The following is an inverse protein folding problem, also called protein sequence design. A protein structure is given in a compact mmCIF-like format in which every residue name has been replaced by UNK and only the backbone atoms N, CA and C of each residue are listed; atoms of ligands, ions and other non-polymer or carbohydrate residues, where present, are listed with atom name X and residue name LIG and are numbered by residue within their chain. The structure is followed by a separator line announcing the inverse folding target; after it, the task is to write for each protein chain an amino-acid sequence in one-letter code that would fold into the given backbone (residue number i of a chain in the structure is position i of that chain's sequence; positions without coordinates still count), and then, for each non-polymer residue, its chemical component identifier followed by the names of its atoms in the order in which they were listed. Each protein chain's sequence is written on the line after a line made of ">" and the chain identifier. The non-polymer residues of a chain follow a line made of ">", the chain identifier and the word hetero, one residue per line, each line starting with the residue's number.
data_IF_685075066809
#
_entry.id   IF_685075066809
#
_cell.length_a   1.000
_cell.length_b   1.000
_cell.length_c   1.000
_cell.angle_alpha   90.00
_cell.angle_beta   90.00
_cell.angle_gamma   90.00
#
_symmetry.space_group_name_H-M   'P 1'
#
loop_
_entity.id
_entity.type
_entity.pdbx_description
1 polymer ?
#
# COMPACT_ATOMS: atom_id res chain seq x y z
N UNK A 1 -23.15 22.70 -10.90
CA UNK A 1 -23.92 20.89 -10.53
C UNK A 1 -25.76 21.46 -10.71
N UNK A 2 -26.50 22.45 -10.45
CA UNK A 2 -27.46 22.66 -10.57
C UNK A 2 -28.15 22.51 -12.07
N UNK A 3 -27.71 22.88 -13.17
CA UNK A 3 -27.93 22.66 -14.67
C UNK A 3 -27.07 21.54 -14.98
N UNK A 4 -26.23 20.62 -14.32
CA UNK A 4 -26.26 19.08 -14.34
C UNK A 4 -27.23 18.44 -14.33
N UNK A 5 -28.19 18.75 -13.01
CA UNK A 5 -29.38 17.72 -12.29
C UNK A 5 -30.70 18.25 -12.84
N UNK A 6 -30.64 19.19 -13.66
CA UNK A 6 -31.57 19.65 -14.50
C UNK A 6 -31.58 19.18 -15.87
N UNK A 7 -30.64 19.00 -16.60
CA UNK A 7 -29.95 18.34 -17.92
C UNK A 7 -30.21 16.68 -17.36
N UNK A 8 -29.78 15.84 -16.50
CA UNK A 8 -30.16 14.54 -16.26
C UNK A 8 -31.83 14.33 -15.77
N UNK A 9 -32.93 14.93 -15.85
CA UNK A 9 -33.93 15.11 -15.60
C UNK A 9 -34.15 14.56 -13.65
N UNK A 10 -33.22 15.22 -13.11
CA UNK A 10 -33.32 15.44 -11.76
C UNK A 10 -33.22 13.89 -11.25
N UNK A 11 -31.92 13.20 -12.00
CA UNK A 11 -31.38 11.85 -11.45
C UNK A 11 -30.15 12.27 -10.37
N UNK A 12 -30.98 11.73 -9.56
CA UNK A 12 -29.48 11.60 -8.34
C UNK A 12 -28.40 11.09 -8.72
N UNK A 13 -28.08 10.11 -9.23
CA UNK A 13 -26.93 9.56 -9.88
C UNK A 13 -25.87 10.00 -10.44
N UNK A 14 -26.86 10.84 -11.48
CA UNK A 14 -26.01 11.62 -12.07
C UNK A 14 -25.22 13.16 -11.97
N UNK A 15 -26.06 13.37 -10.42
CA UNK A 15 -25.62 14.56 -9.39
C UNK A 15 -24.60 13.98 -8.98
N UNK A 16 -24.42 12.84 -8.40
CA UNK A 16 -23.19 12.32 -6.88
C UNK A 16 -22.19 11.92 -8.48
N UNK A 17 -22.81 11.35 -9.34
CA UNK A 17 -21.26 11.23 -9.95
C UNK A 17 -20.89 12.56 -10.66
N UNK A 18 -21.63 13.81 -10.70
CA UNK A 18 -20.85 14.94 -11.21
C UNK A 18 -20.13 15.71 -10.09
N UNK A 19 -20.81 15.36 -8.67
CA UNK A 19 -19.87 15.76 -7.52
C UNK A 19 -18.84 15.18 -7.39
N UNK A 20 -18.23 13.81 -7.16
CA UNK A 20 -17.61 13.25 -7.43
C UNK A 20 -16.73 13.69 -8.11
N UNK A 21 -17.00 14.05 -9.31
CA UNK A 21 -15.85 14.60 -10.34
C UNK A 21 -15.31 16.13 -10.26
N UNK A 22 -16.07 16.85 -9.22
CA UNK A 22 -15.57 17.95 -8.80
C UNK A 22 -13.95 18.15 -8.50
N UNK A 23 -13.45 19.24 -8.44
CA UNK A 23 -11.98 19.57 -7.81
C UNK A 23 -12.83 20.26 -6.43
N UNK A 24 -13.77 20.65 -5.97
CA UNK A 24 -13.98 20.46 -4.39
C UNK A 24 -13.94 19.21 -3.73
N UNK A 25 -14.85 18.63 -3.91
CA UNK A 25 -14.89 17.29 -3.77
C UNK A 25 -13.76 16.10 -3.37
N UNK A 26 -12.75 16.71 -4.18
CA UNK A 26 -11.25 15.71 -4.54
C UNK A 26 -10.32 16.36 -3.20
N UNK A 27 -10.64 17.61 -3.25
CA UNK A 27 -10.11 18.46 -2.61
C UNK A 27 -10.04 17.81 -0.55
N UNK A 28 -9.02 18.04 -0.47
CA UNK A 28 -9.16 17.53 0.89
C UNK A 28 -8.54 18.77 2.20
N UNK A 29 -9.36 18.86 3.07
CA UNK A 29 -8.76 19.71 4.36
C UNK A 29 -9.11 21.19 3.48
N UNK A 30 -9.83 21.54 2.66
CA UNK A 30 -10.05 22.96 2.15
C UNK A 30 -11.46 23.15 3.16
N UNK A 31 -10.99 24.20 3.83
CA UNK A 31 -11.83 24.88 4.38
C UNK A 31 -13.58 25.07 4.11
N UNK A 32 -14.87 24.97 4.51
CA UNK A 32 -15.94 25.29 3.89
C UNK A 32 -16.12 26.74 2.65
N UNK A 33 -15.12 27.84 3.49
CA UNK A 33 -14.75 28.74 2.60
C UNK A 33 -14.21 29.27 1.53
N UNK A 34 -13.09 27.98 1.64
CA UNK A 34 -11.79 27.63 0.60
C UNK A 34 -12.41 28.07 -1.19
N UNK A 35 -11.89 28.64 -1.89
CA UNK A 35 -12.37 29.12 -3.29
C UNK A 35 -11.93 27.92 -4.03
N UNK A 36 -11.74 27.72 -5.41
CA UNK A 36 -11.95 26.54 -6.42
C UNK A 36 -10.36 26.33 -6.68
N UNK A 37 -9.42 27.41 -7.15
CA UNK A 37 -8.56 27.91 -6.51
C UNK A 37 -7.13 27.60 -5.64
N UNK A 38 -7.98 27.71 -4.54
CA UNK A 38 -7.28 26.88 -3.51
C UNK A 38 -7.82 25.66 -3.13
N UNK A 39 -8.57 25.32 -3.47
CA UNK A 39 -8.67 23.85 -3.92
C UNK A 39 -7.91 22.78 -4.52
N UNK A 40 -7.82 23.40 -5.32
CA UNK A 40 -6.72 22.73 -6.73
C UNK A 40 -5.19 22.64 -6.13
N UNK A 41 -5.02 24.12 -5.13
CA UNK A 41 -3.73 23.79 -4.59
C UNK A 41 -3.50 23.06 -3.15
N UNK A 42 -4.58 22.76 -2.78
CA UNK A 42 -4.61 21.87 -1.94
C UNK A 42 -4.65 19.91 -2.16
N UNK A 43 -3.92 19.34 -1.61
CA UNK A 43 -3.51 17.89 -2.39
C UNK A 43 -4.23 17.62 -3.39
N UNK A 44 -3.87 16.80 -4.16
CA UNK A 44 -4.85 16.65 -5.35
C UNK A 44 -5.13 14.92 -4.98
N UNK A 45 -4.64 14.18 -3.94
CA UNK A 45 -4.31 13.08 -3.54
C UNK A 45 -4.99 12.57 -2.36
N UNK A 46 -5.92 11.38 -1.97
CA UNK A 46 -6.23 10.97 -1.12
C UNK A 46 -5.22 9.96 -0.20
N UNK A 47 -5.04 10.03 1.03
CA UNK A 47 -4.34 10.15 1.99
C UNK A 47 -5.15 8.52 2.92
N UNK A 48 -4.40 7.71 2.77
CA UNK A 48 -5.47 6.49 3.22
C UNK A 48 -5.54 6.89 5.00
N UNK A 49 -6.43 5.94 5.59
CA UNK A 49 -6.22 6.14 7.04
C UNK A 49 -5.35 5.42 7.59
N UNK A 50 -5.17 5.29 9.48
CA UNK A 50 -4.30 3.63 9.01
C UNK A 50 -5.39 2.87 9.68
N UNK A 51 -6.65 2.99 9.64
CA UNK A 51 -7.54 1.43 9.33
C UNK A 51 -7.46 0.91 7.51
N UNK A 52 -7.76 1.72 6.45
CA UNK A 52 -7.61 1.76 5.18
C UNK A 52 -6.05 1.21 5.48
N UNK A 53 -5.22 1.47 5.76
CA UNK A 53 -3.68 1.15 5.83
C UNK A 53 -3.33 -0.39 6.60
N UNK A 54 -4.18 -0.86 7.69
CA UNK A 54 -3.96 -1.93 8.17
C UNK A 54 -4.69 -3.04 6.92
N UNK A 55 -6.04 -2.45 6.72
CA UNK A 55 -6.85 -3.55 5.69
C UNK A 55 -6.04 -3.65 4.46
N UNK A 56 -5.53 -2.66 3.88
CA UNK A 56 -4.85 -2.70 2.20
C UNK A 56 -3.05 -3.83 2.93
N UNK A 57 -2.71 -3.61 3.62
CA UNK A 57 -2.00 -4.53 4.25
C UNK A 57 -2.38 -5.93 4.86
N UNK A 58 -3.14 -6.41 4.61
CA UNK A 58 -3.73 -7.35 5.08
C UNK A 58 -4.74 -8.26 3.94
N UNK A 59 -5.34 -7.55 2.46
CA UNK A 59 -5.64 -7.71 1.55
C UNK A 59 -4.37 -7.70 0.57
N UNK A 60 -3.19 -7.10 0.78
CA UNK A 60 -2.43 -7.17 -0.23
C UNK A 60 -0.97 -8.61 0.46
N UNK A 61 -0.99 -8.80 1.61
CA UNK A 61 -0.15 -9.75 1.73
C UNK A 61 -0.53 -11.23 2.82
N UNK A 62 -2.04 -11.45 2.98
CA UNK A 62 -2.65 -11.74 4.35
C UNK A 62 -2.20 -11.52 5.85
N UNK A 63 -1.81 -10.71 6.05
CA UNK A 63 -0.60 -10.34 7.37
C UNK A 63 -1.37 -9.01 7.66
N UNK A 64 -0.65 -8.99 8.90
CA UNK A 64 -1.81 -7.49 9.86
C UNK A 64 -0.40 -6.82 10.92
N UNK A 65 0.06 -6.03 10.84
CA UNK A 65 1.04 -5.67 11.44
C UNK A 65 0.31 -5.67 13.09
N UNK A 66 1.21 -6.52 14.00
CA UNK A 66 0.87 -6.74 15.55
C UNK A 66 0.09 -7.92 15.38
N UNK A 67 -1.32 -7.96 16.26
CA UNK A 67 -2.07 -9.25 16.43
C UNK A 67 -3.17 -9.05 15.49
N UNK A 68 -3.33 -10.02 14.82
CA UNK A 68 -4.47 -10.66 13.95
C UNK A 68 -6.13 -10.11 15.05
N UNK A 69 -5.85 -9.71 16.27
CA UNK A 69 -7.28 -9.56 16.97
C UNK A 69 -6.60 -8.30 17.59
N UNK A 70 -5.64 -7.31 17.54
CA UNK A 70 -5.33 -6.02 17.75
C UNK A 70 -4.33 -5.55 16.99
N UNK A 71 -4.44 -5.19 16.23
CA UNK A 71 -4.09 -4.50 14.49
C UNK A 71 -3.27 -3.22 15.38
N UNK A 72 -1.80 -3.52 14.99
CA UNK A 72 -0.88 -2.10 15.75
C UNK A 72 -1.64 -0.41 15.26
N UNK A 73 -2.05 -0.47 13.50
CA UNK A 73 -2.82 0.36 13.22
C UNK A 73 -3.72 1.06 13.44
N UNK A 74 -5.05 0.07 14.15
CA UNK A 74 -6.25 0.34 14.99
C UNK A 74 -6.63 0.58 15.90
N UNK A 75 -5.56 -0.01 16.96
CA UNK A 75 -5.53 -0.29 18.71
C UNK A 75 -4.35 0.90 19.18
N UNK A 76 -3.36 1.00 18.84
CA UNK A 76 -2.26 1.81 19.29
C UNK A 76 -2.26 3.20 18.72
N UNK A 77 -2.36 4.34 19.90
CA UNK A 77 -2.33 5.45 19.17
C UNK A 77 -1.01 5.95 19.09
N UNK A 78 -0.32 5.26 19.17
CA UNK A 78 1.62 5.59 19.17
C UNK A 78 1.71 5.49 17.51
N UNK A 79 1.13 4.45 16.83
CA UNK A 79 1.13 4.43 15.63
C UNK A 79 -0.02 5.52 14.58
N UNK A 80 -1.45 5.58 15.15
CA UNK A 80 -2.47 6.11 14.57
C UNK A 80 -2.24 8.16 14.52
N UNK A 81 -1.59 8.11 15.53
CA UNK A 81 -1.27 9.80 15.83
C UNK A 81 -0.47 10.28 14.67
N UNK A 82 1.13 9.74 14.63
CA UNK A 82 1.93 9.69 13.43
C UNK A 82 1.29 9.73 12.63
N UNK A 83 0.39 8.59 12.20
CA UNK A 83 -0.27 8.51 10.56
C UNK A 83 -1.75 9.32 9.83
N UNK A 84 -1.51 10.34 10.94
CA UNK A 84 -2.43 12.05 10.56
C UNK A 84 -3.98 11.47 11.55
N UNK A 85 -3.53 11.10 12.59
CA UNK A 85 -4.79 10.58 13.49
C UNK A 85 -5.83 10.00 13.31
N UNK A 86 -6.88 9.41 13.96
CA UNK A 86 -8.14 9.17 13.88
C UNK A 86 -9.38 10.03 14.21
N UNK A 87 -10.39 9.54 13.56
CA UNK A 87 -11.64 10.40 14.46
C UNK A 87 -12.06 9.46 15.63
N UNK A 88 -11.34 10.00 16.89
CA UNK A 88 -11.55 9.65 18.09
C UNK A 88 -11.54 10.57 19.17
N UNK A 89 -12.54 9.99 20.55
CA UNK A 89 -12.95 10.54 21.74
C UNK A 89 -11.62 11.75 22.18
N UNK A 90 -10.24 11.71 21.72
CA UNK A 90 -9.58 13.00 21.94
C UNK A 90 -8.99 13.98 20.73
N UNK A 91 -9.23 13.29 19.39
CA UNK A 91 -9.15 13.55 18.37
C UNK A 91 -9.75 13.63 17.02
N UNK A 92 -10.52 15.12 17.39
CA UNK A 92 -11.77 15.38 16.56
C UNK A 92 -11.52 15.15 15.46
N UNK A 93 -10.48 15.79 14.62
CA UNK A 93 -9.81 15.87 13.21
C UNK A 93 -8.93 15.07 12.78
N UNK A 94 -8.84 14.31 11.15
CA UNK A 94 -7.63 13.94 10.97
C UNK A 94 -6.54 14.90 10.05
N UNK A 95 -5.57 14.34 10.31
CA UNK A 95 -3.93 15.53 9.72
C UNK A 95 -4.23 14.66 7.97
N UNK A 96 -4.80 15.32 7.32
CA UNK A 96 -4.66 15.55 5.65
C UNK A 96 -2.93 15.68 5.12
N UNK A 97 -2.48 16.07 5.59
CA UNK A 97 -0.94 16.69 5.82
C UNK A 97 0.00 15.59 5.28
N UNK A 98 1.01 15.64 4.06
CA UNK A 98 1.78 14.46 4.18
C UNK A 98 2.89 15.25 4.69
N UNK A 99 2.86 14.65 6.31
CA UNK A 99 4.01 14.96 6.97
C UNK A 99 5.29 13.75 7.46
N UNK A 100 6.19 13.96 7.64
CA UNK A 100 7.72 12.87 7.95
C UNK A 100 7.11 11.68 8.86
N UNK A 101 6.66 11.95 9.75
CA UNK A 101 5.69 11.20 11.20
C UNK A 101 5.18 10.20 9.41
N UNK A 102 4.42 10.45 9.14
CA UNK A 102 3.32 9.57 8.21
C UNK A 102 4.15 8.91 7.19
N UNK A 103 5.21 9.68 6.48
CA UNK A 103 5.93 8.55 5.60
C UNK A 103 6.53 7.77 6.46
N UNK A 104 7.33 7.68 8.06
CA UNK A 104 8.04 7.04 8.57
C UNK A 104 6.94 5.89 9.04
N UNK A 105 5.33 6.24 9.27
CA UNK A 105 4.07 5.48 9.60
C UNK A 105 4.26 4.21 8.70
N UNK A 106 4.52 4.64 7.28
CA UNK A 106 4.42 4.24 6.12
C UNK A 106 5.57 3.08 5.81
N UNK A 107 6.77 3.55 5.95
CA UNK A 107 8.25 2.70 6.23
C UNK A 107 7.78 1.79 7.28
N UNK A 108 7.47 2.18 8.11
CA UNK A 108 7.62 0.81 9.39
C UNK A 108 6.59 0.15 9.00
N UNK A 109 4.90 0.14 8.63
CA UNK A 109 4.34 -0.40 8.10
C UNK A 109 4.24 -1.34 7.44
N UNK A 110 5.07 -0.62 6.06
CA UNK A 110 5.99 -2.22 5.37
C UNK A 110 6.73 -3.25 5.62
N UNK A 111 7.88 -2.40 6.73
CA UNK A 111 8.37 -3.21 7.24
C UNK A 111 7.86 -4.58 7.65
N UNK A 112 7.13 -3.79 9.07
CA UNK A 112 6.67 -5.07 9.76
C UNK A 112 5.67 -6.05 8.81
N UNK A 113 4.72 -5.09 7.72
CA UNK A 113 4.03 -6.38 6.95
C UNK A 113 5.13 -7.76 6.26
N UNK A 114 6.01 -7.25 5.81
CA UNK A 114 7.23 -7.49 5.20
C UNK A 114 7.94 -8.98 6.30
N UNK A 115 8.37 -7.99 7.31
CA UNK A 115 8.67 -9.15 8.29
C UNK A 115 7.64 -10.09 9.10
N UNK A 116 6.74 -10.09 8.98
CA UNK A 116 5.42 -11.28 8.90
C UNK A 116 5.29 -12.22 8.02
N UNK A 117 5.28 -11.88 6.69
CA UNK A 117 5.56 -13.25 5.69
C UNK A 117 6.79 -13.53 5.60
N UNK A 118 7.96 -12.62 5.76
CA UNK A 118 9.24 -13.61 5.94
C UNK A 118 8.79 -14.77 7.44
N UNK A 119 8.54 -14.16 8.27
CA UNK A 119 8.51 -15.14 9.57
C UNK A 119 7.28 -15.72 8.80
N UNK A 120 5.85 -16.09 8.50
CA UNK A 120 4.65 -16.99 7.98
C UNK A 120 5.33 -17.81 6.87
N UNK A 121 5.42 -17.29 5.60
CA UNK A 121 5.79 -17.79 4.67
C UNK A 121 7.04 -18.24 4.03
N UNK A 122 7.96 -17.55 4.78
CA UNK A 122 9.31 -17.88 3.87
C UNK A 122 10.47 -18.67 5.32
N UNK A 123 10.24 -18.57 6.40
CA UNK A 123 10.80 -19.24 7.44
C UNK A 123 9.59 -20.33 7.75
N UNK A 124 8.55 -20.12 8.02
CA UNK A 124 7.58 -20.85 9.17
C UNK A 124 7.24 -22.01 7.87
N UNK A 125 7.09 -21.99 6.64
CA UNK A 125 6.93 -22.44 5.07
C UNK A 125 5.97 -23.58 5.41
N UNK A 126 4.46 -22.85 5.92
CA UNK A 126 3.34 -23.25 5.58
C UNK A 126 2.91 -23.68 4.29
N UNK A 127 1.98 -25.04 3.94
CA UNK A 127 1.07 -25.61 2.81
C UNK A 127 1.20 -24.28 1.82
N UNK A 128 1.35 -24.02 0.47
CA UNK A 128 1.01 -23.83 -0.38
C UNK A 128 -0.29 -23.32 -0.57
N UNK A 129 -1.40 -23.80 -0.61
CA UNK A 129 -2.76 -22.96 -0.31
C UNK A 129 -3.04 -22.40 1.24
N UNK A 130 -1.99 -21.96 2.05
CA UNK A 130 -1.93 -21.28 3.01
C UNK A 130 -1.16 -19.81 2.94
N UNK A 131 -0.39 -19.75 1.61
CA UNK A 131 0.38 -18.52 1.24
C UNK A 131 0.09 -17.90 0.15
N UNK A 132 -0.15 -16.60 0.45
CA UNK A 132 -0.72 -15.61 -0.26
C UNK A 132 0.29 -14.82 -0.80
N UNK A 133 1.59 -14.65 -0.59
CA UNK A 133 2.28 -13.49 -1.26
C UNK A 133 3.05 -14.14 -2.44
N UNK A 134 3.75 -15.43 -1.53
CA UNK A 134 4.83 -16.47 -2.29
C UNK A 134 3.71 -17.44 -2.90
N UNK A 135 2.64 -17.76 -4.06
CA UNK A 135 1.77 -18.67 -4.99
C UNK A 135 3.23 -19.19 -5.97
N UNK A 136 3.97 -18.99 -6.82
CA UNK A 136 4.39 -19.10 -7.44
C UNK A 136 5.88 -20.03 -6.93
N UNK A 137 6.62 -19.19 -5.96
CA UNK A 137 7.99 -19.76 -5.83
C UNK A 137 7.92 -20.18 -4.28
N UNK A 138 8.69 -20.89 -3.69
CA UNK A 138 8.92 -20.86 -1.93
C UNK A 138 9.49 -19.83 -1.34
N UNK A 139 10.36 -18.93 -2.34
CA UNK A 139 11.23 -18.19 -2.25
C UNK A 139 12.47 -18.69 -1.03
N UNK A 140 12.58 -19.72 -1.52
CA UNK A 140 14.33 -20.21 -1.04
C UNK A 140 14.93 -20.48 -2.48
N UNK A 141 14.86 -20.78 -3.73
CA UNK A 141 15.32 -20.75 -4.83
C UNK A 141 16.45 -19.77 -5.26
N UNK A 142 17.16 -20.66 -5.48
CA UNK A 142 18.21 -19.65 -5.79
C UNK A 142 18.11 -19.07 -7.37
N UNK A 143 17.87 -17.58 -7.29
CA UNK A 143 17.86 -16.26 -8.20
C UNK A 143 18.60 -16.43 -9.44
N UNK A 144 19.78 -17.30 -9.65
CA UNK A 144 20.64 -17.02 -11.08
C UNK A 144 20.36 -18.66 -11.63
N UNK A 145 19.81 -19.31 -10.81
CA UNK A 145 19.33 -20.23 -11.31
C UNK A 145 17.80 -20.91 -11.54
N UNK A 146 17.09 -20.04 -10.96
CA UNK A 146 15.60 -20.48 -11.22
C UNK A 146 15.13 -19.14 -11.24
N UNK A 147 15.94 -17.89 -12.10
CA UNK A 147 15.67 -16.70 -13.17
C UNK A 147 14.25 -16.86 -13.36
N UNK A 148 13.82 -17.43 -14.60
CA UNK A 148 11.99 -17.35 -14.77
C UNK A 148 11.17 -17.40 -13.86
N UNK A 149 11.52 -18.28 -12.51
CA UNK A 149 10.58 -18.27 -11.66
C UNK A 149 10.51 -17.48 -10.93
N UNK A 150 11.56 -16.80 -10.14
CA UNK A 150 11.59 -15.31 -9.41
C UNK A 150 11.14 -14.53 -10.41
N UNK A 151 11.28 -14.51 -11.43
CA UNK A 151 10.55 -13.04 -12.21
C UNK A 151 9.26 -13.09 -12.43
N UNK A 152 9.13 -14.44 -12.97
CA UNK A 152 7.29 -14.17 -12.94
C UNK A 152 6.78 -14.15 -11.38
N UNK A 153 7.57 -14.87 -9.81
CA UNK A 153 7.25 -14.60 -8.93
C UNK A 153 6.56 -13.08 -8.56
N UNK A 154 7.82 -12.22 -9.06
CA UNK A 154 8.03 -10.39 -9.20
C UNK A 154 7.09 -10.01 -9.51
N UNK A 155 6.54 -10.88 -10.93
CA UNK A 155 5.38 -10.32 -11.72
C UNK A 155 4.56 -10.18 -11.02
N UNK A 156 4.25 -11.23 -11.07
CA UNK A 156 2.80 -11.55 -10.09
C UNK A 156 2.93 -10.54 -8.48
N UNK A 157 3.55 -10.30 -7.65
CA UNK A 157 3.27 -8.78 -7.20
C UNK A 157 3.43 -8.14 -6.99
N UNK A 158 4.07 -7.14 -8.73
CA UNK A 158 3.92 -6.20 -8.88
C UNK A 158 1.86 -5.98 -9.53
N UNK A 159 1.73 -7.25 -10.29
CA UNK A 159 0.36 -7.19 -10.54
C UNK A 159 -0.51 -6.75 -9.05
N UNK A 160 -0.59 -7.71 -8.03
CA UNK A 160 -0.66 -7.60 -6.38
C UNK A 160 -0.75 -6.45 -5.90
N UNK A 161 0.35 -5.58 -5.98
CA UNK A 161 0.58 -4.61 -5.25
C UNK A 161 0.29 -3.27 -5.77
N UNK A 162 0.54 -3.13 -7.05
CA UNK A 162 0.65 -1.93 -8.03
C UNK A 162 -0.86 -2.18 -8.60
N UNK A 163 -1.52 -3.06 -9.20
CA UNK A 163 -2.51 -2.95 -10.24
C UNK A 163 -1.60 -3.62 -11.57
N UNK A 164 -0.46 -3.52 -11.81
CA UNK A 164 0.38 -3.48 -12.77
C UNK A 164 0.60 -4.88 -13.58
N UNK A 165 0.28 -5.34 -14.80
CA UNK A 165 0.30 -6.24 -15.32
C UNK A 165 1.28 -6.31 -16.28
N UNK A 166 2.67 -5.94 -15.56
CA UNK A 166 4.01 -6.68 -16.11
C UNK A 166 4.33 -7.32 -16.55
N UNK A 167 5.19 -8.26 -17.68
CA UNK A 167 5.46 -9.34 -18.02
C UNK A 167 6.68 -10.11 -16.95
N UNK A 168 7.08 -11.19 -17.16
CA UNK A 168 8.63 -11.45 -16.27
C UNK A 168 9.68 -11.18 -17.33
N UNK A 169 9.34 -10.55 -18.57
CA UNK A 169 10.99 -10.31 -19.44
C UNK A 169 10.50 -8.45 -19.10
N UNK A 170 10.00 -7.60 -18.25
CA UNK A 170 9.71 -6.52 -18.88
C UNK A 170 10.88 -5.71 -17.97
N UNK A 171 11.52 -4.64 -18.31
CA UNK A 171 12.09 -3.56 -17.90
C UNK A 171 11.87 -3.45 -16.39
N UNK A 172 10.95 -3.53 -15.41
CA UNK A 172 10.59 -3.13 -14.29
C UNK A 172 11.13 -4.20 -13.58
N UNK A 173 10.30 -5.59 -14.14
CA UNK A 173 10.95 -6.85 -13.30
C UNK A 173 12.18 -7.26 -13.40
N UNK A 174 12.73 -6.51 -14.27
CA UNK A 174 14.34 -6.71 -14.86
C UNK A 174 14.86 -6.11 -13.05
N UNK A 175 14.64 -4.62 -13.09
CA UNK A 175 15.19 -3.81 -11.80
C UNK A 175 14.91 -4.25 -11.09
N UNK A 176 13.81 -4.81 -10.24
CA UNK A 176 13.26 -5.71 -9.13
C UNK A 176 14.18 -6.48 -9.24
N UNK A 177 14.40 -7.71 -9.93
CA UNK A 177 15.15 -8.84 -9.82
C UNK A 177 16.78 -8.67 -9.52
N UNK A 178 17.36 -7.19 -10.28
CA UNK A 178 18.45 -7.10 -9.97
C UNK A 178 18.56 -6.82 -8.53
N UNK A 179 17.37 -5.59 -7.83
CA UNK A 179 17.41 -5.55 -6.53
C UNK A 179 17.65 -6.73 -5.04
N UNK A 180 16.76 -8.02 -6.08
CA UNK A 180 17.01 -9.14 -5.40
C UNK A 180 18.17 -9.78 -5.25
N UNK A 181 19.00 -9.85 -6.15
CA UNK A 181 20.06 -9.87 -6.02
C UNK A 181 21.20 -9.48 -5.35
N UNK A 182 21.18 -8.12 -5.81
CA UNK A 182 21.57 -7.09 -4.68
C UNK A 182 21.82 -7.42 -3.13
N UNK A 183 20.21 -7.26 -2.67
CA UNK A 183 20.42 -7.48 -1.17
C UNK A 183 20.43 -9.20 -0.57
N UNK A 184 20.69 -10.05 -1.46
CA UNK A 184 21.11 -11.34 -1.25
C UNK A 184 22.89 -11.55 -1.25
N UNK A 185 23.39 -10.71 -1.88
CA UNK A 185 24.62 -10.40 -1.64
C UNK A 185 25.49 -9.57 -0.82
N UNK A 186 24.54 -8.43 0.33
CA UNK A 186 24.23 -8.10 1.19
C UNK A 186 24.46 -9.10 2.21
N UNK A 187 23.42 -9.67 2.30
CA UNK A 187 23.08 -10.67 3.17
C UNK A 187 23.76 -12.23 3.68
N UNK A 188 25.22 -12.32 3.26
CA UNK A 188 25.59 -13.05 2.82
C UNK A 188 25.27 -14.61 2.61
N UNK A 189 24.50 -13.73 0.99
CA UNK A 189 23.73 -15.33 0.67
C UNK A 189 22.42 -15.36 0.50
N UNK A 190 21.72 -14.69 1.70
CA UNK A 190 20.56 -15.35 2.08
C UNK A 190 19.36 -14.94 1.22
N UNK A 191 18.67 -15.74 0.11
CA UNK A 191 17.79 -15.68 -0.13
C UNK A 191 16.71 -15.27 0.68
N UNK A 192 16.11 -15.98 1.65
CA UNK A 192 15.22 -15.40 2.12
C UNK A 192 14.83 -13.93 3.30
N UNK A 193 15.77 -13.57 3.09
CA UNK A 193 16.28 -12.01 3.88
C UNK A 193 16.04 -11.10 2.42
N UNK A 194 16.38 -11.28 1.46
CA UNK A 194 16.82 -10.77 0.63
C UNK A 194 15.12 -10.63 -0.33
N UNK A 195 14.29 -12.09 -0.03
CA UNK A 195 12.89 -11.39 -0.71
C UNK A 195 12.22 -10.25 0.62
N UNK A 196 12.50 -10.78 1.90
CA UNK A 196 12.05 -9.95 2.98
C UNK A 196 11.96 -8.21 2.66
N UNK A 197 13.42 -7.84 2.39
CA UNK A 197 14.08 -6.85 1.97
C UNK A 197 13.13 -6.16 0.44
N UNK A 198 13.18 -6.91 -0.71
CA UNK A 198 12.29 -6.80 -1.91
C UNK A 198 11.48 -6.25 -1.17
N UNK A 199 10.31 -6.88 -0.47
CA UNK A 199 9.08 -6.78 -0.15
C UNK A 199 8.45 -5.53 0.46
N UNK A 200 9.54 -5.51 1.58
CA UNK A 200 9.38 -3.82 2.49
C UNK A 200 10.08 -2.88 1.59
N UNK A 201 10.96 -3.23 0.57
CA UNK A 201 10.72 -1.87 -0.27
C UNK A 201 9.42 -1.81 -1.47
N UNK A 202 8.80 -2.68 -1.44
CA UNK A 202 7.84 -2.74 -2.63
C UNK A 202 6.76 -2.27 -2.18
N UNK A 203 6.51 -2.91 -0.44
CA UNK A 203 5.28 -2.37 0.13
C UNK A 203 5.48 -0.52 0.33
N UNK A 204 6.59 -0.57 0.64
CA UNK A 204 6.80 1.38 0.68
C UNK A 204 6.62 2.13 -0.48
N UNK A 205 6.19 1.57 -1.44
CA UNK A 205 5.98 2.51 -2.97
C UNK A 205 4.60 3.40 -1.98
N UNK A 206 5.48 4.83 -2.89
CA UNK A 206 3.92 5.53 -2.49
C UNK A 206 2.72 5.14 -3.15
N UNK A 207 2.62 4.87 -4.20
CA UNK A 207 1.38 4.50 -5.12
C UNK A 207 0.73 3.45 -4.42
N UNK A 208 0.55 2.65 -3.36
CA UNK A 208 0.16 1.97 -2.64
C UNK A 208 -0.50 2.64 -1.92
N UNK A 209 -0.02 3.77 -1.34
CA UNK A 209 -0.79 4.74 -0.66
C UNK A 209 -1.18 6.04 -0.27
N UNK A 210 -1.30 6.49 -1.63
CA UNK A 210 -1.99 7.40 -2.30
C UNK A 210 -2.81 7.28 -3.67
N UNK A 211 -3.93 7.85 -3.80
CA UNK A 211 -5.01 7.87 -4.89
C UNK A 211 -6.24 8.91 -5.54
#
# INVERSE_FOLDING_TARGET
>A
LDQIFRDSEFRLKDLIRAIVKTDLYRAIGVTEEASEDEARLVQPFRVITPEQMATLGYDLTGQTWGSKTRPSLEYDPSYKIPAGGYDGIIIDKRSHAITPMLLLTYQRHAEAIADDVYDFELRGDPPSSEKTVFTLASGKEDPVQYQTLVKTQISQMCKRFYGQMVGPSSVEVGELYDLLLDFKNDDNGSVTRAWRDLLSLMLRDPRIYFY
#
